data_IF_286315298635
#
_entry.id   IF_286315298635
#
_cell.length_a   1.000
_cell.length_b   1.000
_cell.length_c   1.000
_cell.angle_alpha   90.00
_cell.angle_beta   90.00
_cell.angle_gamma   90.00
#
_symmetry.space_group_name_H-M   'P 1'
#
loop_
_entity.id
_entity.type
_entity.pdbx_description
1 polymer ?
#
# COMPACT_ATOMS: atom_id res chain seq x y z
N UNK A 1 -23.35 -69.40 27.97
CA UNK A 1 -24.23 -68.37 28.23
C UNK A 1 -23.76 -67.14 27.96
N UNK A 2 -23.94 -66.81 26.83
CA UNK A 2 -23.52 -65.03 26.32
C UNK A 2 -22.04 -64.39 27.10
N UNK A 3 -21.29 -63.73 26.49
CA UNK A 3 -20.36 -62.36 26.87
C UNK A 3 -20.93 -61.17 26.24
N UNK A 4 -20.79 -59.89 27.85
CA UNK A 4 -21.14 -58.90 27.52
C UNK A 4 -19.63 -58.34 27.36
N UNK A 5 -19.46 -57.37 26.06
CA UNK A 5 -18.76 -56.27 25.93
C UNK A 5 -20.10 -54.99 25.79
N UNK A 6 -19.61 -54.19 26.70
CA UNK A 6 -19.71 -52.65 26.66
C UNK A 6 -19.32 -52.03 26.06
N UNK A 7 -19.88 -51.58 25.30
CA UNK A 7 -19.54 -50.04 23.88
C UNK A 7 -19.34 -49.07 24.56
N UNK A 8 -18.05 -48.68 24.83
CA UNK A 8 -17.59 -47.37 25.12
C UNK A 8 -17.91 -46.31 23.85
N UNK A 9 -18.84 -45.67 23.32
CA UNK A 9 -19.00 -45.13 21.99
C UNK A 9 -17.97 -43.78 22.21
N UNK A 10 -16.89 -42.96 21.73
CA UNK A 10 -16.36 -41.66 22.48
C UNK A 10 -16.35 -40.80 21.03
N UNK A 11 -17.15 -39.86 21.58
CA UNK A 11 -17.44 -39.02 20.73
C UNK A 11 -16.15 -37.98 20.59
N UNK A 12 -15.22 -38.03 19.52
CA UNK A 12 -14.45 -36.64 19.47
C UNK A 12 -14.83 -35.82 18.65
N UNK A 13 -15.15 -34.64 19.26
CA UNK A 13 -15.50 -33.69 18.77
C UNK A 13 -14.46 -32.64 18.37
N UNK A 14 -13.96 -32.76 16.91
CA UNK A 14 -13.40 -32.09 16.08
C UNK A 14 -13.65 -30.32 15.86
N UNK A 15 -13.11 -29.88 17.21
CA UNK A 15 -13.19 -27.94 16.98
C UNK A 15 -12.37 -27.31 15.67
N UNK A 16 -13.32 -27.09 14.55
CA UNK A 16 -12.23 -26.03 13.69
C UNK A 16 -12.49 -24.70 14.24
N UNK A 17 -11.24 -24.40 14.31
CA UNK A 17 -11.20 -22.97 14.68
C UNK A 17 -10.93 -22.23 12.91
N UNK A 18 -12.52 -21.74 12.08
CA UNK A 18 -11.46 -21.60 11.30
C UNK A 18 -11.46 -20.01 11.65
N UNK A 19 -10.06 -19.36 11.47
CA UNK A 19 -9.31 -18.53 11.69
C UNK A 19 -9.31 -17.56 10.05
N UNK A 20 -10.53 -16.24 10.05
CA UNK A 20 -10.59 -15.85 8.82
C UNK A 20 -9.45 -15.59 8.77
N UNK A 21 -8.43 -15.33 7.59
CA UNK A 21 -7.54 -15.01 7.22
C UNK A 21 -8.17 -13.63 6.12
N UNK A 22 -7.82 -12.34 6.83
CA UNK A 22 -8.37 -11.25 5.48
C UNK A 22 -7.72 -11.45 4.11
N UNK A 23 -8.32 -11.69 3.52
CA UNK A 23 -7.83 -11.70 2.12
C UNK A 23 -7.37 -10.62 1.71
N UNK A 24 -6.44 -9.78 1.80
CA UNK A 24 -5.64 -8.70 1.19
C UNK A 24 -5.90 -8.72 -0.37
N UNK A 25 -6.18 -7.80 -0.86
CA UNK A 25 -6.29 -7.44 -2.21
C UNK A 25 -4.87 -7.82 -3.08
N UNK A 26 -5.08 -8.81 -3.86
CA UNK A 26 -3.79 -8.97 -4.78
C UNK A 26 -3.07 -7.34 -4.87
N UNK A 27 -1.68 -7.20 -4.54
CA UNK A 27 -0.83 -5.80 -4.51
C UNK A 27 0.04 -6.25 -6.06
N UNK A 28 -0.46 -5.44 -7.08
CA UNK A 28 0.28 -5.25 -8.07
C UNK A 28 1.45 -4.37 -8.05
N UNK A 29 2.98 -4.25 -8.01
CA UNK A 29 4.34 -3.32 -7.79
C UNK A 29 5.28 -3.71 -9.14
N UNK A 30 5.38 -2.15 -9.75
CA UNK A 30 6.52 -2.25 -10.72
C UNK A 30 7.01 -1.33 -10.37
N UNK A 31 8.33 -1.35 -10.39
CA UNK A 31 9.78 -1.18 -9.55
C UNK A 31 10.08 0.24 -11.00
N UNK A 32 10.68 1.11 -11.26
CA UNK A 32 10.88 1.85 -12.12
C UNK A 32 12.18 1.29 -12.55
N UNK A 33 13.18 1.72 -13.76
CA UNK A 33 14.46 0.91 -14.21
C UNK A 33 15.32 2.05 -14.92
N UNK A 34 14.70 3.38 -14.40
CA UNK A 34 15.75 4.49 -14.68
C UNK A 34 15.00 5.97 -13.65
N UNK A 35 16.20 6.62 -13.14
CA UNK A 35 15.90 7.36 -12.07
C UNK A 35 17.17 7.76 -11.08
N UNK A 36 16.86 7.98 -10.06
CA UNK A 36 17.86 8.06 -8.91
C UNK A 36 17.62 7.20 -8.04
N UNK A 37 18.60 6.73 -7.60
CA UNK A 37 18.79 5.46 -6.04
C UNK A 37 18.64 6.43 -4.90
N UNK A 38 17.75 6.12 -4.35
CA UNK A 38 17.14 6.63 -3.09
C UNK A 38 16.61 5.88 -1.90
N UNK A 39 16.50 6.11 -0.95
CA UNK A 39 16.00 5.12 0.24
C UNK A 39 14.49 6.20 0.38
N UNK A 40 13.63 6.14 0.63
CA UNK A 40 12.32 6.97 0.75
C UNK A 40 11.55 6.53 2.12
N UNK A 41 11.68 5.13 2.37
CA UNK A 41 11.18 4.38 3.38
C UNK A 41 10.65 5.20 4.75
N UNK A 42 11.78 6.46 5.09
CA UNK A 42 11.19 6.73 6.76
C UNK A 42 10.55 8.10 6.44
N UNK A 43 9.74 8.25 5.37
CA UNK A 43 8.78 9.03 4.75
C UNK A 43 7.17 8.43 4.58
N UNK A 44 7.38 7.05 4.65
CA UNK A 44 5.82 6.28 4.18
C UNK A 44 4.49 6.83 4.91
N UNK A 45 4.76 6.75 6.32
CA UNK A 45 4.15 6.55 7.20
C UNK A 45 3.71 7.94 7.46
N UNK A 46 4.37 9.11 7.35
CA UNK A 46 4.24 10.40 7.49
C UNK A 46 3.08 11.06 6.05
N UNK A 47 3.85 10.53 5.04
CA UNK A 47 3.08 10.86 3.85
C UNK A 47 1.79 9.85 3.79
N UNK A 48 1.34 8.77 3.96
CA UNK A 48 0.22 7.99 4.38
C UNK A 48 -1.32 8.65 5.40
N UNK A 49 -0.24 8.65 6.49
CA UNK A 49 -1.29 9.44 7.41
C UNK A 49 -1.39 10.85 7.01
N UNK A 50 -1.05 11.53 6.61
CA UNK A 50 -1.81 12.86 5.85
C UNK A 50 -2.86 13.17 4.79
N UNK A 51 -2.13 11.96 3.79
CA UNK A 51 -3.55 11.91 2.17
C UNK A 51 -4.48 11.23 3.11
N UNK A 52 -4.63 10.30 3.93
CA UNK A 52 -5.56 9.42 4.72
C UNK A 52 -6.52 9.47 5.21
N UNK A 53 -6.89 11.68 4.78
CA UNK A 53 -7.93 12.57 5.34
C UNK A 53 -8.01 13.77 3.95
N UNK A 54 -7.65 13.36 3.19
CA UNK A 54 -7.82 14.31 2.10
C UNK A 54 -9.13 13.23 1.25
N UNK A 55 -9.66 14.26 0.67
CA UNK A 55 -10.47 13.81 -0.42
C UNK A 55 -9.88 14.24 -1.87
N UNK A 56 -9.23 13.32 -2.64
CA UNK A 56 -9.03 13.57 -4.24
C UNK A 56 -9.73 13.09 -4.87
N UNK A 57 -10.22 14.19 -5.83
CA UNK A 57 -10.86 14.01 -6.73
C UNK A 57 -10.25 12.95 -7.99
N UNK A 58 -11.89 12.37 -8.57
CA UNK A 58 -11.47 11.27 -9.62
C UNK A 58 -10.82 12.06 -10.82
N UNK A 59 -9.45 10.78 -11.05
CA UNK A 59 -8.22 11.77 -11.91
C UNK A 59 -7.48 12.69 -11.58
N UNK A 60 -7.42 13.08 -10.51
CA UNK A 60 -6.64 13.56 -9.36
C UNK A 60 -5.44 12.93 -8.82
N UNK A 61 -4.83 13.73 -8.16
CA UNK A 61 -3.61 13.38 -7.61
C UNK A 61 -3.95 14.67 -5.69
N UNK A 62 -2.75 13.51 -5.12
CA UNK A 62 -2.24 14.43 -3.88
C UNK A 62 -0.73 13.75 -3.87
N UNK A 63 0.33 14.81 -3.41
CA UNK A 63 1.45 14.76 -3.64
C UNK A 63 1.86 15.35 -2.63
N UNK A 64 3.28 14.80 -1.88
CA UNK A 64 4.49 15.48 -1.32
C UNK A 64 5.85 15.21 -1.10
N UNK A 65 6.80 15.91 -1.16
CA UNK A 65 7.74 16.01 -1.11
C UNK A 65 8.70 15.79 -0.05
N UNK A 66 9.66 14.88 0.05
CA UNK A 66 10.41 15.02 1.39
C UNK A 66 12.08 15.30 0.87
N UNK A 67 12.82 16.11 1.88
CA UNK A 67 14.11 16.19 1.59
C UNK A 67 14.89 15.18 2.27
N UNK A 68 15.73 14.67 2.20
CA UNK A 68 16.97 13.48 2.09
C UNK A 68 18.35 14.18 2.83
N UNK A 69 18.58 15.68 2.22
CA UNK A 69 19.41 15.91 2.30
C UNK A 69 20.64 16.14 0.84
N UNK A 70 20.97 14.78 0.26
CA UNK A 70 21.48 14.51 -0.92
C UNK A 70 20.33 14.79 -2.13
N UNK A 71 19.17 14.29 -2.04
CA UNK A 71 18.12 13.85 -3.16
C UNK A 71 16.80 14.44 -2.27
N UNK A 72 15.86 13.92 -3.60
CA UNK A 72 14.58 14.26 -2.78
C UNK A 72 13.17 13.20 -3.05
N UNK A 73 12.46 12.37 -2.51
CA UNK A 73 11.86 11.75 -2.56
C UNK A 73 10.10 12.28 -2.17
N UNK A 74 9.56 12.35 -3.53
CA UNK A 74 8.71 12.76 -4.67
C UNK A 74 7.68 11.23 -3.99
N UNK A 75 6.48 11.49 -3.57
CA UNK A 75 5.76 10.65 -2.75
C UNK A 75 4.18 10.88 -3.79
N UNK A 76 3.35 10.17 -4.44
CA UNK A 76 2.27 10.65 -4.67
C UNK A 76 1.05 9.72 -4.46
N UNK A 77 -0.29 9.85 -4.64
CA UNK A 77 -1.36 9.12 -4.44
C UNK A 77 -2.74 9.64 -5.46
N UNK A 78 -2.67 8.87 -6.71
CA UNK A 78 -3.14 8.85 -7.91
C UNK A 78 -4.83 8.18 -8.03
N UNK A 79 -6.25 9.27 -8.03
CA UNK A 79 -7.22 8.72 -7.67
C UNK A 79 -7.82 7.81 -9.23
N UNK A 80 -7.59 6.63 -9.43
CA UNK A 80 -7.87 5.75 -10.75
C UNK A 80 -9.35 5.34 -10.86
N UNK A 81 -10.18 6.49 -10.02
CA UNK A 81 -11.59 6.06 -10.80
C UNK A 81 -12.09 7.15 -11.96
N UNK A 82 -12.77 6.47 -12.86
CA UNK A 82 -13.33 7.59 -13.60
C UNK A 82 -14.72 8.30 -13.03
N UNK A 83 -14.41 9.34 -13.53
CA UNK A 83 -15.96 10.41 -13.75
C UNK A 83 -15.78 11.37 -12.59
N UNK A 84 -17.04 11.34 -12.03
CA UNK A 84 -17.32 12.97 -11.09
C UNK A 84 -17.26 12.41 -9.55
N UNK A 85 -16.87 12.84 -8.71
CA UNK A 85 -16.16 12.17 -7.46
C UNK A 85 -15.10 11.88 -6.97
N UNK A 86 -15.03 12.16 -5.49
CA UNK A 86 -13.78 12.01 -4.59
C UNK A 86 -13.52 10.86 -3.94
N UNK A 87 -12.53 10.42 -3.78
CA UNK A 87 -12.37 9.04 -2.56
C UNK A 87 -11.22 9.81 -2.04
N UNK A 88 -11.20 9.28 -0.47
CA UNK A 88 -9.87 9.08 0.09
C UNK A 88 -9.11 8.04 0.46
N UNK A 89 -7.88 8.03 0.13
CA UNK A 89 -6.68 7.31 0.10
C UNK A 89 -6.73 6.40 1.43
N UNK A 90 -6.45 5.30 1.50
CA UNK A 90 -6.96 4.16 2.71
C UNK A 90 -5.26 4.33 3.06
N UNK A 91 -5.09 4.71 4.22
CA UNK A 91 -3.80 4.98 5.18
C UNK A 91 -3.21 3.46 5.31
N UNK A 92 -3.47 2.79 5.39
CA UNK A 92 -3.25 0.71 5.51
C UNK A 92 -2.92 0.41 4.03
N UNK A 93 -3.18 0.58 3.17
CA UNK A 93 -2.78 0.49 1.59
C UNK A 93 -1.72 1.03 1.58
N UNK A 94 -1.92 2.64 1.72
CA UNK A 94 -0.84 3.06 0.91
C UNK A 94 0.46 2.89 1.57
N UNK A 95 0.51 2.39 3.65
CA UNK A 95 1.42 1.93 4.20
C UNK A 95 1.96 0.93 2.82
N UNK A 96 1.43 -0.44 3.06
CA UNK A 96 1.73 -1.12 2.40
C UNK A 96 1.98 -1.20 1.36
N UNK A 97 1.46 -0.42 0.30
CA UNK A 97 1.63 -0.56 -0.84
C UNK A 97 3.42 0.04 -1.12
N UNK A 98 3.73 1.34 -0.08
CA UNK A 98 4.54 2.38 -0.61
C UNK A 98 5.87 1.12 0.27
N UNK A 99 5.43 0.47 1.08
CA UNK A 99 6.71 -0.38 1.63
C UNK A 99 7.09 -1.13 1.04
N UNK A 100 6.22 -2.02 0.18
CA UNK A 100 6.99 -2.95 -1.34
C UNK A 100 7.48 -1.82 -2.35
N UNK A 101 6.89 -0.80 -2.68
CA UNK A 101 7.79 -0.32 -3.51
C UNK A 101 9.11 0.18 -3.07
N UNK A 102 9.34 0.38 -1.27
CA UNK A 102 10.51 0.61 -0.36
C UNK A 102 11.86 -0.66 -1.61
N UNK A 103 11.58 -1.26 -1.79
CA UNK A 103 12.67 -2.71 -1.95
C UNK A 103 12.63 -2.62 -3.41
N UNK A 104 12.16 -1.18 -4.32
CA UNK A 104 12.89 -0.55 -5.57
C UNK A 104 14.11 0.42 -4.58
N UNK A 105 15.35 0.04 -5.62
CA UNK A 105 16.47 1.22 -5.29
C UNK A 105 16.03 2.64 -6.29
N UNK A 106 15.51 2.45 -7.31
CA UNK A 106 14.64 3.63 -8.09
C UNK A 106 13.72 3.74 -8.00
N UNK A 107 12.66 3.53 -6.81
CA UNK A 107 11.42 3.74 -6.22
C UNK A 107 10.45 3.17 -7.61
N UNK A 108 9.37 3.22 -7.80
CA UNK A 108 8.25 3.04 -8.44
C UNK A 108 6.94 2.90 -8.11
N UNK A 109 6.10 2.77 -8.23
CA UNK A 109 4.31 2.36 -8.03
C UNK A 109 3.84 0.64 -7.73
N UNK A 110 2.27 1.00 -6.88
CA UNK A 110 1.99 0.10 -6.15
C UNK A 110 0.39 0.50 -6.56
N UNK A 111 -0.47 -0.72 -6.85
CA UNK A 111 -2.02 -0.63 -6.55
C UNK A 111 -2.43 -1.93 -6.21
N UNK A 112 -3.45 -2.07 -5.50
CA UNK A 112 -4.01 -2.92 -5.00
C UNK A 112 -5.16 -3.62 -5.73
N UNK A 113 -5.66 -4.75 -6.49
CA UNK A 113 -6.49 -5.29 -7.31
C UNK A 113 -7.71 -4.97 -6.80
N UNK A 114 -8.52 -4.07 -7.77
CA UNK A 114 -9.94 -3.97 -7.17
C UNK A 114 -9.99 -2.37 -6.08
N UNK A 115 -8.82 -1.90 -5.92
CA UNK A 115 -8.45 -0.41 -5.40
C UNK A 115 -8.52 0.66 -6.40
N UNK A 116 -8.74 1.71 -5.96
CA UNK A 116 -9.09 3.33 -6.42
C UNK A 116 -7.98 4.00 -6.37
N UNK A 117 -6.65 3.56 -5.66
CA UNK A 117 -5.47 4.65 -6.08
C UNK A 117 -4.34 3.65 -6.07
N UNK A 118 -3.42 4.29 -7.06
CA UNK A 118 -2.02 4.17 -7.33
C UNK A 118 -0.69 4.92 -6.60
N UNK A 119 -0.44 4.09 -5.78
CA UNK A 119 0.92 5.22 -4.69
C UNK A 119 2.02 4.86 -5.41
N UNK A 120 2.60 5.84 -5.45
CA UNK A 120 4.07 5.64 -6.80
C UNK A 120 5.05 7.01 -5.27
N UNK A 121 6.47 6.22 -5.30
CA UNK A 121 7.13 6.59 -4.55
C UNK A 121 8.66 6.92 -5.44
N UNK A 122 9.35 8.05 -5.81
CA UNK A 122 10.28 8.33 -6.55
C UNK A 122 11.14 9.05 -5.86
N UNK A 123 12.60 8.29 -5.84
CA UNK A 123 13.82 9.24 -5.61
C UNK A 123 13.80 10.37 -6.90
N UNK A 124 14.11 11.18 -6.62
CA UNK A 124 14.34 11.97 -7.68
C UNK A 124 16.00 13.50 -6.87
N UNK A 125 16.68 14.02 -7.64
CA UNK A 125 17.65 14.39 -7.83
C UNK A 125 17.23 16.29 -7.23
N UNK A 126 18.13 16.27 -6.24
CA UNK A 126 17.99 17.74 -5.99
C UNK A 126 16.94 17.92 -4.28
N UNK A 127 16.13 18.75 -4.44
CA UNK A 127 15.44 19.50 -3.26
C UNK A 127 14.10 19.85 -3.14
N UNK A 128 13.34 19.32 -2.35
CA UNK A 128 11.70 20.29 -2.46
C UNK A 128 12.01 21.90 -2.63
N UNK A 129 11.79 22.22 -3.61
CA UNK A 129 11.43 23.63 -3.76
C UNK A 129 10.08 23.98 -3.02
N UNK A 130 9.08 23.40 -3.06
CA UNK A 130 7.88 23.43 -2.07
C UNK A 130 7.53 22.10 -1.49
N UNK A 131 6.61 21.35 -0.43
CA UNK A 131 6.10 20.47 -0.04
C UNK A 131 4.81 20.12 -1.23
N UNK A 132 5.12 19.86 -2.47
CA UNK A 132 4.30 19.61 -3.34
C UNK A 132 5.47 18.50 -4.13
N UNK A 133 5.05 17.06 -4.60
CA UNK A 133 5.82 16.34 -5.60
C UNK A 133 5.69 16.42 -7.20
N UNK A 134 6.82 16.37 -7.26
CA UNK A 134 6.94 16.49 -9.21
C UNK A 134 6.53 14.96 -9.08
N UNK A 135 5.64 14.94 -10.44
CA UNK A 135 4.89 13.74 -10.66
C UNK A 135 5.27 13.31 -11.74
N UNK A 136 6.70 13.62 -12.44
CA UNK A 136 7.38 12.67 -13.60
C UNK A 136 6.80 12.81 -14.61
N UNK A 137 6.44 13.65 -15.52
CA UNK A 137 6.12 14.08 -17.11
C UNK A 137 6.98 12.30 -17.92
#
# INVERSE_FOLDING_TARGET
MLLGYRKLTGYSTLAIVLTGVPVLGQLNTECFTTGTVGDCSQFISAFCNTIGTSLVQAADSVGRCFNTGSFKCDLTAWNELPGIGGNTPSVSNCNTALEDVALCDLGGQAIFTGGNFLFTMQPNPGICASNIADEGA
#
